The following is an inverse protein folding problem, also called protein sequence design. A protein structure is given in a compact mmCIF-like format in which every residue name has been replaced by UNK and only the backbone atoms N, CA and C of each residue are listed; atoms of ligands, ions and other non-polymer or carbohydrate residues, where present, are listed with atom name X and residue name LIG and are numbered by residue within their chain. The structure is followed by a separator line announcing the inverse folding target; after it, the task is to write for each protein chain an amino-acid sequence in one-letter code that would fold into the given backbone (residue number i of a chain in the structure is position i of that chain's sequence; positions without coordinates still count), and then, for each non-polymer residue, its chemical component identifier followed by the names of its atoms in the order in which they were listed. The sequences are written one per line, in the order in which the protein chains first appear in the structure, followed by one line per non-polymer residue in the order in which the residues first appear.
data_IF_657351383179
#
_entry.id   IF_657351383179
#
_cell.length_a   1.000
_cell.length_b   1.000
_cell.length_c   1.000
_cell.angle_alpha   90.00
_cell.angle_beta   90.00
_cell.angle_gamma   90.00
#
_symmetry.space_group_name_H-M   'P 1'
#
loop_
_entity.id
_entity.type
_entity.pdbx_description
1 polymer ?
#
# COMPACT_ATOMS: atom_id res chain seq x y z
N UNK A 1 -22.81 26.48 -0.71
CA UNK A 1 -21.30 26.60 -1.31
C UNK A 1 -20.42 26.99 -1.00
N UNK A 2 -20.38 28.23 0.20
CA UNK A 2 -19.79 29.30 0.43
C UNK A 2 -18.64 29.10 1.66
N UNK A 3 -18.95 27.97 2.78
CA UNK A 3 -18.13 27.43 3.66
C UNK A 3 -17.04 26.99 3.21
N UNK A 4 -17.28 25.58 2.09
CA UNK A 4 -16.33 25.03 1.90
C UNK A 4 -14.93 25.47 0.87
N UNK A 5 -15.41 27.01 0.31
CA UNK A 5 -14.40 27.20 -0.54
C UNK A 5 -13.27 28.31 0.57
N UNK A 6 -13.87 28.70 1.80
CA UNK A 6 -13.25 29.37 3.00
C UNK A 6 -12.08 28.30 3.45
N UNK A 7 -12.72 27.30 4.32
CA UNK A 7 -11.92 26.15 4.74
C UNK A 7 -10.76 25.94 3.93
N UNK A 8 -11.16 25.83 2.70
CA UNK A 8 -10.25 24.84 1.87
C UNK A 8 -8.95 26.17 1.33
N UNK A 9 -9.62 27.46 1.32
CA UNK A 9 -8.91 28.23 1.06
C UNK A 9 -7.61 28.39 2.43
N UNK A 10 -7.97 28.03 3.37
CA UNK A 10 -7.55 28.42 4.82
C UNK A 10 -6.54 26.72 4.98
N UNK A 11 -6.70 26.06 4.81
CA UNK A 11 -6.14 24.72 5.05
C UNK A 11 -4.82 24.30 3.54
N UNK A 12 -5.90 24.80 2.82
CA UNK A 12 -4.92 24.50 1.56
C UNK A 12 -3.99 25.53 1.30
N UNK A 13 -2.97 25.64 0.81
CA UNK A 13 -2.31 27.04 0.44
C UNK A 13 -2.09 27.27 -1.15
N UNK A 14 -3.77 28.05 -1.17
CA UNK A 14 -4.38 28.38 -2.79
C UNK A 14 -2.83 29.77 -2.72
N UNK A 15 -2.89 29.81 -4.07
CA UNK A 15 -2.21 30.73 -4.49
C UNK A 15 -2.55 31.30 -6.15
N UNK A 16 -2.50 32.72 -6.52
CA UNK A 16 -3.01 32.81 -7.93
C UNK A 16 -1.68 33.06 -8.41
N UNK A 17 -1.64 32.53 -10.16
CA UNK A 17 -0.43 32.86 -10.89
C UNK A 17 -0.78 33.38 -12.31
N UNK A 18 -0.01 33.68 -12.99
CA UNK A 18 -0.32 34.02 -14.67
C UNK A 18 -1.84 33.92 -15.03
N UNK A 19 -2.45 35.00 -15.77
CA UNK A 19 -3.86 34.77 -16.06
C UNK A 19 -4.97 34.92 -15.20
N UNK A 20 -4.54 35.17 -13.70
CA UNK A 20 -5.43 34.60 -12.33
C UNK A 20 -5.88 33.48 -12.11
N UNK A 21 -4.89 32.41 -12.95
CA UNK A 21 -5.56 31.08 -12.15
C UNK A 21 -4.91 30.72 -10.89
N UNK A 22 -5.81 30.02 -10.13
CA UNK A 22 -5.36 29.57 -8.69
C UNK A 22 -4.64 28.02 -8.69
N UNK A 23 -4.13 27.99 -8.02
CA UNK A 23 -3.11 26.40 -8.14
C UNK A 23 -3.01 26.25 -6.61
N UNK A 24 -2.51 25.03 -6.26
CA UNK A 24 -1.97 24.56 -5.05
C UNK A 24 -1.26 23.66 -4.95
N UNK A 25 -0.11 23.14 -4.34
CA UNK A 25 1.21 21.95 -4.06
C UNK A 25 0.27 20.72 -3.64
N UNK A 26 0.29 19.67 -4.49
CA UNK A 26 0.38 18.84 -3.92
C UNK A 26 0.98 18.01 -2.33
N UNK A 27 -0.12 17.61 -1.54
CA UNK A 27 0.89 17.01 -0.47
C UNK A 27 1.76 16.27 -0.48
N UNK A 28 1.66 15.40 -1.38
CA UNK A 28 2.31 14.11 -1.24
C UNK A 28 3.14 14.09 -2.52
N UNK A 29 3.02 15.11 -3.37
CA UNK A 29 4.29 14.65 -4.26
C UNK A 29 4.99 16.05 -4.80
N UNK A 30 4.58 16.85 -4.15
CA UNK A 30 5.30 18.63 -4.37
C UNK A 30 5.15 19.18 -5.55
N UNK A 31 4.29 18.80 -5.86
CA UNK A 31 3.85 19.67 -7.68
C UNK A 31 2.90 20.38 -7.62
N UNK A 32 3.26 21.19 -8.28
CA UNK A 32 1.83 22.55 -8.29
C UNK A 32 1.02 21.55 -9.46
N UNK A 33 -0.27 22.17 -8.74
CA UNK A 33 -2.06 21.62 -9.56
C UNK A 33 -2.36 22.72 -9.45
N UNK A 34 -3.28 22.77 -11.14
CA UNK A 34 -4.16 24.16 -11.19
C UNK A 34 -5.42 23.49 -10.99
N UNK A 35 -5.93 24.36 -9.74
CA UNK A 35 -7.31 23.67 -9.40
C UNK A 35 -8.62 24.66 -9.89
N UNK A 36 -8.39 25.53 -10.67
CA UNK A 36 -9.44 25.79 -11.47
C UNK A 36 -10.15 24.82 -12.44
N UNK A 37 -11.17 24.32 -12.64
CA UNK A 37 -11.91 23.55 -13.60
C UNK A 37 -11.64 21.87 -12.60
N UNK A 38 -11.03 21.37 -11.50
CA UNK A 38 -10.16 20.46 -11.09
C UNK A 38 -11.01 20.35 -9.54
N UNK A 39 -12.67 20.35 -9.03
CA UNK A 39 -13.07 20.53 -8.24
C UNK A 39 -12.69 19.21 -7.07
N UNK A 40 -12.43 18.32 -8.12
CA UNK A 40 -12.25 16.49 -7.42
C UNK A 40 -10.80 16.37 -7.07
N UNK A 41 -9.49 17.47 -7.30
CA UNK A 41 -8.60 17.43 -6.88
C UNK A 41 -8.89 18.40 -5.60
N UNK A 42 -9.83 19.42 -5.18
CA UNK A 42 -9.53 20.01 -4.40
C UNK A 42 -10.02 19.32 -3.19
N UNK A 43 -11.06 18.29 -2.99
CA UNK A 43 -11.51 17.08 -1.81
C UNK A 43 -10.39 16.31 -1.99
N UNK A 44 -9.92 15.85 -3.21
CA UNK A 44 -8.57 15.17 -1.99
C UNK A 44 -7.42 15.99 -1.96
N UNK A 45 -6.86 16.55 -2.07
CA UNK A 45 -6.08 17.81 -1.52
C UNK A 45 -6.81 17.71 -0.29
N UNK A 46 -7.96 18.33 0.36
CA UNK A 46 -8.38 18.26 1.56
C UNK A 46 -8.29 16.77 2.33
N UNK A 47 -8.56 15.85 1.88
CA UNK A 47 -8.43 14.30 2.14
C UNK A 47 -7.24 14.16 2.93
N UNK A 48 -6.07 14.75 2.02
CA UNK A 48 -5.00 14.29 2.48
C UNK A 48 -4.63 15.40 3.54
N UNK A 49 -5.11 16.51 3.59
CA UNK A 49 -4.38 17.20 5.03
C UNK A 49 -5.00 16.64 5.67
N UNK A 50 -6.22 15.85 6.20
CA UNK A 50 -6.31 15.26 7.54
C UNK A 50 -5.86 14.37 7.31
N UNK A 51 -5.43 13.26 6.49
CA UNK A 51 -4.02 12.39 6.85
C UNK A 51 -2.65 13.24 7.44
N UNK A 52 -2.54 13.87 6.61
CA UNK A 52 -0.88 14.60 6.81
C UNK A 52 -0.83 15.54 8.05
N UNK A 53 -1.92 16.12 8.46
CA UNK A 53 -1.58 17.25 9.04
C UNK A 53 -2.40 16.83 10.19
N UNK A 54 -3.41 16.59 10.34
CA UNK A 54 -4.75 16.57 11.61
C UNK A 54 -4.49 15.07 12.24
N UNK A 55 -5.04 14.17 11.64
CA UNK A 55 -4.63 12.46 11.90
C UNK A 55 -3.24 12.19 12.82
N UNK A 56 -2.44 12.77 12.29
CA UNK A 56 -0.89 12.37 13.17
C UNK A 56 -0.59 11.05 13.07
N UNK A 57 -0.98 10.43 11.67
CA UNK A 57 -0.54 8.66 10.96
C UNK A 57 0.59 9.19 10.43
N UNK A 58 0.87 10.06 9.43
CA UNK A 58 1.69 10.56 8.31
C UNK A 58 2.88 11.01 9.20
N UNK A 59 4.18 10.95 8.77
CA UNK A 59 4.92 9.84 7.60
C UNK A 59 5.18 8.31 8.86
N UNK A 60 4.82 8.38 10.15
CA UNK A 60 5.63 7.32 11.30
C UNK A 60 4.42 6.11 10.79
N UNK A 61 3.83 5.99 10.78
CA UNK A 61 2.50 4.68 10.90
C UNK A 61 2.07 4.51 9.08
N UNK A 62 2.06 5.31 8.50
CA UNK A 62 1.65 5.26 7.25
C UNK A 62 2.45 5.60 5.88
N UNK A 63 2.64 4.88 4.96
CA UNK A 63 2.64 5.22 3.43
C UNK A 63 1.65 5.76 2.41
N UNK A 64 1.75 7.25 1.68
CA UNK A 64 0.63 7.43 1.13
C UNK A 64 1.17 6.90 -0.52
N UNK A 65 0.03 6.83 -1.66
CA UNK A 65 0.63 7.25 -3.04
C UNK A 65 -1.08 7.51 -3.25
N UNK A 66 -0.88 8.73 -4.44
CA UNK A 66 -1.62 9.39 -5.05
C UNK A 66 -1.77 9.28 -6.66
N UNK A 67 -2.74 8.69 -7.14
CA UNK A 67 -2.84 8.57 -8.75
C UNK A 67 -2.50 7.67 -9.13
N UNK A 68 -2.16 6.37 -8.25
CA UNK A 68 -1.79 5.01 -8.45
C UNK A 68 -3.26 4.20 -8.87
N UNK A 69 -2.13 3.11 -9.87
CA UNK A 69 -3.01 2.21 -10.10
C UNK A 69 -4.59 2.32 -10.43
N UNK A 70 -4.96 3.62 -11.18
CA UNK A 70 -6.50 4.15 -11.34
C UNK A 70 -6.93 4.75 -9.92
N UNK A 71 -6.52 4.51 -8.90
CA UNK A 71 -6.85 5.01 -7.43
C UNK A 71 -6.31 6.40 -7.16
N UNK A 72 -7.35 7.22 -6.80
CA UNK A 72 -7.30 8.51 -6.36
C UNK A 72 -6.23 8.51 -5.63
N UNK A 73 -6.26 7.89 -3.83
CA UNK A 73 -5.46 7.68 -2.80
C UNK A 73 -5.40 6.06 -2.52
N UNK A 74 -4.22 5.71 -2.07
CA UNK A 74 -3.86 4.06 -1.80
C UNK A 74 -2.91 4.82 -0.17
N UNK A 75 -3.47 4.09 0.51
CA UNK A 75 -2.82 3.96 2.15
C UNK A 75 -2.10 2.75 2.29
N UNK A 76 -1.31 2.78 2.44
CA UNK A 76 -0.17 1.75 2.84
C UNK A 76 0.54 1.82 4.65
N UNK A 77 0.19 0.70 4.61
CA UNK A 77 1.23 0.60 6.43
C UNK A 77 2.74 1.57 5.96
N UNK A 78 3.44 1.46 6.95
CA UNK A 78 4.48 2.49 7.11
C UNK A 78 5.72 0.95 7.11
N UNK A 79 6.77 0.78 6.14
CA UNK A 79 7.78 -0.30 6.14
C UNK A 79 8.17 0.40 7.34
N UNK A 80 8.38 -1.07 7.79
CA UNK A 80 9.49 -1.32 9.60
C UNK A 80 10.91 -2.08 8.94
N UNK A 81 10.84 -2.23 8.10
CA UNK A 81 12.28 -2.63 7.55
C UNK A 81 13.10 -2.66 6.07
N UNK A 82 13.67 -2.20 6.21
CA UNK A 82 14.59 -1.89 4.64
C UNK A 82 14.71 -3.42 3.94
N UNK A 83 15.08 -4.56 4.63
CA UNK A 83 15.08 -5.41 3.81
C UNK A 83 14.22 -6.74 3.69
N UNK A 84 13.28 -6.41 4.07
CA UNK A 84 11.98 -6.83 4.03
C UNK A 84 11.01 -5.77 3.27
N UNK A 85 10.62 -6.17 1.85
CA UNK A 85 9.70 -4.78 1.10
C UNK A 85 9.18 -5.73 0.32
N UNK A 86 8.54 -6.93 0.82
CA UNK A 86 7.57 -7.34 -0.52
C UNK A 86 6.85 -6.78 -0.69
N UNK A 87 5.64 -7.25 -1.77
CA UNK A 87 4.60 -6.36 -2.28
C UNK A 87 3.54 -6.66 -1.87
N UNK A 88 2.91 -5.63 -1.03
CA UNK A 88 1.68 -5.49 -0.28
C UNK A 88 0.35 -4.41 -0.94
N UNK A 89 -0.86 -5.32 -1.03
CA UNK A 89 -1.58 -4.42 -1.34
C UNK A 89 -1.88 -3.13 -0.37
N UNK A 90 -2.51 -2.39 -0.86
CA UNK A 90 -3.23 -1.32 0.11
C UNK A 90 -3.77 -1.61 1.43
N UNK A 91 -3.45 -1.07 2.14
CA UNK A 91 -4.39 -0.84 3.58
C UNK A 91 -5.72 -0.65 3.31
N UNK A 92 -5.66 0.43 2.67
CA UNK A 92 -6.99 1.25 1.99
C UNK A 92 -7.16 2.02 1.06
N UNK A 93 -7.88 1.95 -0.09
CA UNK A 93 -8.14 2.56 -1.03
C UNK A 93 -8.89 3.45 -1.00
N UNK A 94 -9.05 4.74 -1.55
CA UNK A 94 -9.81 6.09 -1.14
C UNK A 94 -10.05 6.47 -2.51
N UNK A 95 -11.71 6.39 -3.17
CA UNK A 95 -11.85 7.20 -4.13
C UNK A 95 -12.53 8.75 -4.00
N UNK A 96 -12.16 9.49 -4.43
CA UNK A 96 -12.63 10.80 -4.44
C UNK A 96 -14.01 11.21 -5.20
N UNK A 97 -14.36 12.01 -5.07
CA UNK A 97 -15.77 12.46 -6.33
C UNK A 97 -15.76 14.09 -5.97
N UNK A 98 -16.15 14.92 -6.65
CA UNK A 98 -17.04 16.32 -6.35
C UNK A 98 -17.56 16.71 -5.46
N UNK A 99 -17.96 17.55 -4.70
CA UNK A 99 -18.84 17.43 -3.32
C UNK A 99 -20.63 17.63 -3.95
N UNK A 100 -20.50 17.79 -5.20
CA UNK A 100 -21.98 17.42 -5.70
C UNK A 100 -22.19 16.13 -6.22
N UNK A 101 -21.28 15.56 -5.96
CA UNK A 101 -21.94 14.27 -6.96
C UNK A 101 -22.13 13.54 -5.51
N UNK A 102 -23.30 12.57 -5.66
CA UNK A 102 -24.05 11.12 -5.28
C UNK A 102 -23.23 10.47 -5.21
N UNK A 103 -22.46 9.77 -3.93
CA UNK A 103 -21.80 9.00 -4.01
C UNK A 103 -22.14 7.11 -4.26
N UNK A 104 -23.38 7.16 -4.08
CA UNK A 104 -23.99 6.15 -4.31
C UNK A 104 -23.81 5.65 -5.85
N UNK A 105 -23.57 6.26 -6.46
CA UNK A 105 -23.61 5.73 -7.99
C UNK A 105 -22.27 5.33 -8.33
N UNK A 106 -21.28 5.32 -7.66
CA UNK A 106 -19.77 4.94 -7.33
C UNK A 106 -19.41 3.54 -6.72
N UNK A 107 -20.46 2.88 -5.78
CA UNK A 107 -20.22 1.65 -5.15
C UNK A 107 -19.78 0.85 -6.01
N UNK A 108 -20.08 0.39 -7.21
CA UNK A 108 -19.10 -1.03 -8.38
C UNK A 108 -17.87 -0.21 -8.21
N UNK A 109 -17.68 0.80 -8.85
CA UNK A 109 -16.34 1.81 -8.93
C UNK A 109 -15.31 0.95 -7.64
N UNK A 110 -15.60 0.95 -6.45
CA UNK A 110 -15.19 0.98 -5.41
C UNK A 110 -14.58 -0.36 -5.11
N UNK A 111 -16.22 -0.82 -4.94
CA UNK A 111 -15.87 -2.36 -5.10
C UNK A 111 -15.16 -3.66 -5.96
N UNK A 112 -15.17 -3.06 -7.06
CA UNK A 112 -13.98 -3.34 -8.48
C UNK A 112 -12.62 -2.92 -7.84
N UNK A 113 -12.29 -2.24 -7.61
CA UNK A 113 -11.11 -1.90 -6.91
C UNK A 113 -10.53 -2.81 -5.90
N UNK A 114 -11.34 -2.87 -4.84
CA UNK A 114 -11.21 -3.99 -4.09
C UNK A 114 -10.89 -5.00 -3.97
N UNK A 115 -11.80 -5.88 -5.43
CA UNK A 115 -11.42 -7.10 -5.40
C UNK A 115 -10.15 -7.03 -6.29
N UNK A 116 -9.97 -6.20 -7.02
CA UNK A 116 -8.84 -6.42 -8.21
C UNK A 116 -7.66 -6.07 -7.62
N UNK A 117 -7.42 -5.29 -6.18
CA UNK A 117 -6.55 -4.86 -5.50
C UNK A 117 -6.64 -5.92 -4.04
N UNK A 118 -7.47 -6.77 -4.23
CA UNK A 118 -6.91 -7.49 -3.03
C UNK A 118 -7.00 -6.65 -1.33
N UNK A 119 -7.62 -5.44 -1.54
CA UNK A 119 -7.59 -4.42 -0.66
C UNK A 119 -9.13 -4.91 -0.08
N UNK A 120 -9.06 -4.95 1.65
CA UNK A 120 -10.06 -5.23 2.23
C UNK A 120 -11.19 -3.40 2.40
N UNK A 121 -10.75 -2.34 2.26
CA UNK A 121 -11.13 -1.70 2.91
C UNK A 121 -10.96 -0.35 2.05
N UNK A 122 -12.21 0.19 1.16
CA UNK A 122 -12.46 1.20 0.60
C UNK A 122 -13.17 2.27 0.85
N UNK A 123 -12.92 3.62 0.84
CA UNK A 123 -13.64 4.99 0.86
C UNK A 123 -13.52 5.72 -0.17
N UNK A 124 -15.58 5.55 -0.37
CA UNK A 124 -15.89 6.79 -1.24
C UNK A 124 -16.05 8.41 -0.25
N UNK A 125 -15.05 9.07 -1.17
CA UNK A 125 -15.19 10.79 -0.07
C UNK A 125 -15.61 11.76 -1.11
N UNK A 126 -16.39 12.62 -0.60
CA UNK A 126 -16.87 14.08 -1.40
C UNK A 126 -16.44 14.99 -0.73
N UNK A 127 -16.11 15.06 0.58
CA UNK A 127 -15.75 15.85 1.61
C UNK A 127 -17.00 16.13 2.51
N UNK A 128 -18.68 15.71 2.18
CA UNK A 128 -19.32 16.20 3.01
C UNK A 128 -20.42 14.23 3.44
N UNK A 129 -19.88 13.59 2.34
CA UNK A 129 -20.27 12.39 3.06
C UNK A 129 -19.12 11.82 3.03
N UNK A 130 -18.95 10.37 3.47
CA UNK A 130 -17.53 9.35 3.76
C UNK A 130 -18.10 8.06 3.65
N UNK A 131 -18.21 7.26 2.89
CA UNK A 131 -18.88 5.91 3.02
C UNK A 131 -18.14 5.08 2.83
N UNK A 132 -17.69 4.13 3.87
CA UNK A 132 -16.69 3.11 4.06
C UNK A 132 -17.13 1.46 3.56
N UNK A 133 -16.14 0.87 2.88
CA UNK A 133 -16.58 -0.42 2.48
C UNK A 133 -15.59 -1.14 3.45
N UNK A 134 -15.97 -2.37 3.87
CA UNK A 134 -15.48 -3.85 4.63
C UNK A 134 -15.54 -4.49 3.96
N UNK A 135 -14.59 -5.33 3.00
CA UNK A 135 -14.85 -6.81 2.51
C UNK A 135 -14.76 -7.78 3.55
N UNK A 136 -15.33 -8.15 3.64
CA UNK A 136 -15.22 -10.04 4.09
C UNK A 136 -15.75 -10.76 3.26
N UNK A 137 -14.77 -11.80 2.53
CA UNK A 137 -14.61 -12.76 2.10
C UNK A 137 -15.40 -12.27 0.77
N UNK A 138 -16.46 -12.49 0.40
CA UNK A 138 -17.33 -12.50 -0.77
C UNK A 138 -18.26 -11.46 -0.68
N UNK A 139 -18.72 -10.75 0.26
CA UNK A 139 -19.51 -9.62 1.13
C UNK A 139 -18.66 -8.18 1.64
N UNK A 140 -19.66 -7.08 0.84
CA UNK A 140 -19.19 -5.95 2.08
C UNK A 140 -19.94 -5.37 3.23
N UNK A 141 -20.16 -4.78 4.05
CA UNK A 141 -20.15 -4.01 5.20
C UNK A 141 -19.87 -2.60 4.26
N UNK A 142 -21.16 -1.87 5.03
CA UNK A 142 -21.07 -0.46 4.09
C UNK A 142 -21.63 0.31 5.57
N UNK A 143 -20.39 1.15 5.52
CA UNK A 143 -20.69 2.36 7.23
C UNK A 143 -20.64 3.76 6.39
N UNK A 144 -21.67 4.59 7.07
CA UNK A 144 -21.86 5.88 6.61
C UNK A 144 -21.05 6.91 8.13
N UNK A 145 -20.05 7.00 8.17
CA UNK A 145 -19.46 7.70 9.40
C UNK A 145 -19.27 9.38 9.38
N UNK A 146 -19.41 9.97 10.40
CA UNK A 146 -20.50 11.44 10.42
C UNK A 146 -18.51 11.87 10.67
N UNK A 147 -17.59 11.49 10.83
CA UNK A 147 -16.55 12.51 10.12
C UNK A 147 -15.19 11.53 9.97
N UNK A 148 -14.26 12.38 9.23
CA UNK A 148 -12.97 11.45 9.18
C UNK A 148 -12.14 10.83 10.55
N UNK A 149 -12.43 10.79 11.44
CA UNK A 149 -11.20 10.86 12.94
C UNK A 149 -11.93 9.04 13.03
N UNK A 150 -13.05 8.71 12.23
CA UNK A 150 -13.45 7.10 12.15
C UNK A 150 -12.27 6.67 11.28
N UNK A 151 -12.02 6.85 9.61
CA UNK A 151 -10.71 6.50 9.17
C UNK A 151 -9.50 6.47 9.94
N UNK A 152 -9.06 7.61 10.83
CA UNK A 152 -7.69 7.51 11.69
C UNK A 152 -7.81 5.97 12.72
N UNK A 153 -9.51 6.15 13.36
CA UNK A 153 -9.24 4.71 14.10
C UNK A 153 -9.02 3.40 12.73
N UNK A 154 -10.02 3.34 12.09
CA UNK A 154 -9.73 2.55 11.48
C UNK A 154 -8.28 1.68 10.57
N UNK A 155 -7.44 2.70 10.37
CA UNK A 155 -6.09 3.05 10.02
C UNK A 155 -5.09 2.27 11.05
N UNK A 156 -5.62 2.46 12.32
CA UNK A 156 -4.48 2.31 13.96
C UNK A 156 -5.53 0.74 13.92
N UNK A 157 -6.56 0.47 13.46
CA UNK A 157 -6.95 -1.08 14.06
C UNK A 157 -6.20 -2.02 12.86
N UNK A 158 -6.02 -1.64 11.79
CA UNK A 158 -5.48 -2.34 10.71
C UNK A 158 -3.92 -2.31 10.62
N UNK A 159 -3.38 -1.50 11.46
CA UNK A 159 -1.85 -1.49 11.77
C UNK A 159 -1.64 -2.22 13.03
N UNK A 160 -2.65 -2.49 13.73
CA UNK A 160 -2.18 -2.94 15.02
C UNK A 160 -1.72 -4.68 15.26
N UNK A 161 -2.27 -5.02 13.99
CA UNK A 161 -2.04 -6.71 14.20
C UNK A 161 -0.49 -6.78 14.01
N UNK A 162 -0.03 -8.14 14.82
CA UNK A 162 1.79 -8.69 14.38
C UNK A 162 1.99 -8.75 12.89
N UNK A 163 2.51 -8.18 12.73
CA UNK A 163 2.87 -8.25 11.18
C UNK A 163 3.62 -9.83 11.19
N UNK A 164 3.01 -11.42 11.07
CA UNK A 164 3.42 -12.31 11.30
C UNK A 164 4.59 -12.16 10.01
N UNK A 165 4.35 -11.94 9.12
CA UNK A 165 5.29 -11.89 7.67
C UNK A 165 6.81 -11.33 8.36
N UNK A 166 6.98 -10.18 8.56
CA UNK A 166 7.78 -9.66 9.40
C UNK A 166 8.16 -10.21 10.60
N UNK A 167 7.50 -11.23 11.32
CA UNK A 167 8.70 -12.24 12.34
C UNK A 167 8.60 -13.25 11.70
N UNK A 168 8.52 -13.81 10.50
CA UNK A 168 8.38 -15.24 10.31
C UNK A 168 10.13 -14.98 9.35
N UNK A 169 10.13 -13.25 8.96
CA UNK A 169 11.31 -12.94 7.85
C UNK A 169 12.33 -12.47 9.04
N UNK A 170 12.56 -12.11 10.72
CA UNK A 170 13.42 -12.34 11.53
C UNK A 170 13.96 -13.85 11.63
N UNK A 171 12.93 -14.45 12.23
CA UNK A 171 13.11 -15.88 12.15
C UNK A 171 14.14 -16.79 11.13
N UNK A 172 13.91 -16.35 10.06
CA UNK A 172 14.57 -16.42 8.97
C UNK A 172 16.26 -16.10 8.60
N UNK A 173 15.84 -14.75 8.76
CA UNK A 173 17.47 -14.26 9.25
C UNK A 173 18.16 -14.95 10.44
N UNK A 174 17.28 -15.53 11.13
CA UNK A 174 18.70 -16.55 12.38
C UNK A 174 18.43 -17.72 12.09
N UNK A 175 18.51 -18.24 10.27
CA UNK A 175 18.26 -19.18 9.95
C UNK A 175 17.29 -20.48 10.46
N UNK A 176 15.91 -19.83 10.48
CA UNK A 176 15.10 -20.74 10.90
C UNK A 176 14.65 -21.16 8.84
N UNK A 177 14.49 -22.49 9.07
CA UNK A 177 13.89 -23.27 7.36
C UNK A 177 13.08 -22.67 7.20
N UNK A 178 12.10 -23.72 7.79
CA UNK A 178 10.67 -23.30 7.70
C UNK A 178 10.11 -22.39 7.57
N UNK A 179 10.80 -20.75 8.46
CA UNK A 179 10.30 -19.54 8.29
C UNK A 179 10.41 -19.00 6.79
N UNK A 180 11.46 -19.59 6.22
CA UNK A 180 12.39 -19.22 4.67
C UNK A 180 11.24 -19.68 3.70
N UNK A 181 11.01 -21.66 4.23
CA UNK A 181 9.95 -22.16 3.24
C UNK A 181 8.20 -21.23 3.68
N UNK A 182 8.32 -20.94 4.66
CA UNK A 182 6.73 -20.33 4.40
C UNK A 182 6.92 -18.88 3.65
N UNK A 183 7.52 -17.79 4.00
CA UNK A 183 7.78 -16.95 2.95
C UNK A 183 8.17 -17.01 1.45
N UNK A 184 8.96 -17.99 0.58
CA UNK A 184 9.20 -17.78 -0.23
C UNK A 184 7.89 -18.92 -1.00
N UNK A 185 7.41 -19.71 -0.42
CA UNK A 185 5.85 -19.79 -1.00
C UNK A 185 4.98 -18.46 -1.15
N UNK A 186 4.65 -17.79 -0.30
CA UNK A 186 4.00 -16.46 -0.28
C UNK A 186 4.47 -15.80 -1.15
N UNK A 187 5.76 -15.89 -1.33
CA UNK A 187 6.51 -14.31 -2.25
C UNK A 187 7.13 -14.58 -2.96
N UNK A 188 7.71 -15.73 -3.02
CA UNK A 188 8.87 -15.80 -4.41
C UNK A 188 8.33 -16.53 -5.59
N UNK A 189 7.03 -17.36 -5.29
CA UNK A 189 6.82 -18.67 -6.14
C UNK A 189 6.70 -17.68 -7.61
N UNK A 190 6.74 -16.27 -7.83
CA UNK A 190 6.41 -15.74 -9.11
C UNK A 190 7.94 -14.68 -9.51
N UNK A 191 8.39 -14.18 -10.56
CA UNK A 191 9.70 -13.16 -10.92
C UNK A 191 9.78 -11.98 -10.53
N UNK A 192 8.56 -11.31 -9.58
CA UNK A 192 8.28 -10.02 -9.09
C UNK A 192 8.94 -9.84 -7.69
N UNK A 193 9.95 -11.06 -6.78
CA UNK A 193 10.03 -10.87 -6.04
C UNK A 193 11.81 -11.62 -6.26
N UNK A 194 12.93 -10.59 -5.72
CA UNK A 194 14.13 -11.04 -5.65
C UNK A 194 14.31 -11.80 -3.92
N UNK A 195 14.65 -12.66 -3.98
CA UNK A 195 15.30 -13.13 -2.68
C UNK A 195 16.82 -13.06 -2.65
N UNK A 196 17.33 -12.63 -1.56
CA UNK A 196 19.07 -13.14 -0.95
C UNK A 196 18.52 -14.30 0.20
N UNK A 197 19.53 -15.07 -0.30
CA UNK A 197 19.91 -16.09 0.88
C UNK A 197 20.88 -16.49 0.85
N UNK A 198 21.73 -16.83 2.33
CA UNK A 198 22.63 -17.90 2.23
C UNK A 198 22.44 -19.29 2.67
N UNK A 199 23.62 -20.31 1.69
CA UNK A 199 23.34 -21.62 2.27
C UNK A 199 25.04 -21.96 3.00
N UNK A 200 25.05 -23.00 4.23
CA UNK A 200 26.13 -23.22 4.73
C UNK A 200 27.48 -23.48 4.23
N UNK A 201 27.26 -24.09 2.36
CA UNK A 201 28.30 -24.61 1.92
C UNK A 201 29.14 -23.47 1.14
N UNK A 202 28.15 -22.19 1.06
CA UNK A 202 28.42 -21.66 0.08
C UNK A 202 29.19 -20.11 0.70
N UNK A 203 29.76 -19.30 0.16
CA UNK A 203 30.90 -18.21 0.49
C UNK A 203 29.78 -17.01 0.55
N UNK A 204 29.19 -16.70 -0.84
CA UNK A 204 28.47 -15.80 -1.26
C UNK A 204 26.95 -16.32 -1.07
N UNK A 205 26.33 -14.77 -0.75
CA UNK A 205 24.71 -14.61 -1.27
C UNK A 205 24.17 -15.15 -2.24
N UNK A 206 23.05 -15.73 -2.32
CA UNK A 206 22.29 -16.27 -3.46
C UNK A 206 21.23 -15.27 -3.36
N UNK A 207 21.38 -14.24 -4.99
CA UNK A 207 20.12 -13.70 -5.21
C UNK A 207 19.24 -14.98 -6.06
N UNK A 208 18.09 -15.17 -5.76
CA UNK A 208 16.91 -15.82 -6.40
C UNK A 208 15.67 -15.75 -6.59
N UNK A 209 14.72 -16.01 -7.61
CA UNK A 209 13.35 -16.27 -7.98
C UNK A 209 12.79 -17.37 -8.00
N UNK A 210 11.65 -17.56 -8.69
CA UNK A 210 10.96 -18.52 -8.77
C UNK A 210 11.33 -19.80 -8.26
N UNK A 211 10.81 -19.80 -6.62
CA UNK A 211 11.03 -20.74 -6.03
C UNK A 211 9.82 -21.81 -6.20
N UNK A 212 10.20 -22.83 -5.80
CA UNK A 212 9.49 -23.94 -5.69
C UNK A 212 10.23 -25.18 -4.70
N UNK A 213 9.18 -24.97 -3.81
CA UNK A 213 9.54 -26.25 -2.76
C UNK A 213 8.50 -27.80 -3.07
N UNK A 214 9.23 -28.91 -2.76
CA UNK A 214 9.28 -30.49 -2.90
C UNK A 214 9.68 -30.98 -2.15
N UNK A 215 8.81 -31.30 -0.92
CA UNK A 215 9.29 -32.12 0.47
C UNK A 215 10.36 -30.89 0.85
N UNK A 216 12.11 -31.53 0.47
CA UNK A 216 12.83 -31.20 1.34
C UNK A 216 13.68 -30.46 0.57
N UNK A 217 13.47 -30.40 -0.84
CA UNK A 217 14.45 -29.55 -1.43
C UNK A 217 13.36 -28.11 -2.08
N UNK A 218 14.78 -27.18 -2.27
CA UNK A 218 14.41 -26.08 -3.13
C UNK A 218 14.55 -25.48 -3.81
N UNK A 219 13.70 -25.40 -4.95
CA UNK A 219 14.00 -25.33 -6.45
C UNK A 219 14.21 -23.67 -6.56
N UNK A 220 15.48 -23.05 -7.42
CA UNK A 220 14.98 -21.37 -7.77
C UNK A 220 15.64 -21.22 -8.82
N UNK A 221 15.59 -20.43 -9.51
CA UNK A 221 16.05 -19.39 -10.40
C UNK A 221 17.61 -18.38 -10.23
N UNK A 222 18.48 -17.86 -10.02
CA UNK A 222 19.73 -16.86 -10.12
C UNK A 222 19.31 -16.05 -10.91
N UNK A 223 19.25 -14.89 -10.00
CA UNK A 223 19.33 -13.49 -10.79
C UNK A 223 20.17 -13.26 -11.56
N UNK A 224 20.49 -12.72 -12.62
CA UNK A 224 21.81 -12.08 -13.63
C UNK A 224 22.00 -13.51 -14.48
N UNK A 225 22.25 -14.44 -13.93
CA UNK A 225 22.59 -15.66 -14.87
C UNK A 225 21.90 -16.11 -16.62
N UNK A 226 22.39 -16.15 -17.67
CA UNK A 226 22.08 -16.07 -19.08
C UNK A 226 21.32 -17.65 -18.77
N UNK A 227 21.99 -18.70 -17.98
CA UNK A 227 21.50 -19.63 -18.17
C UNK A 227 19.75 -19.74 -16.99
N UNK A 228 18.39 -19.95 -17.32
CA UNK A 228 17.45 -20.19 -16.95
C UNK A 228 17.20 -21.71 -16.47
N UNK A 229 18.14 -22.47 -16.32
CA UNK A 229 18.03 -23.04 -15.23
C UNK A 229 17.92 -23.19 -14.28
N UNK A 230 17.38 -24.08 -13.32
CA UNK A 230 16.66 -24.26 -11.74
C UNK A 230 18.18 -24.58 -11.35
N UNK A 231 18.58 -23.95 -10.03
CA UNK A 231 19.23 -24.62 -9.32
C UNK A 231 18.43 -25.22 -7.74
N UNK A 232 19.01 -26.38 -7.43
CA UNK A 232 18.36 -26.85 -6.11
C UNK A 232 19.67 -26.67 -4.92
N UNK A 233 18.48 -27.09 -3.67
CA UNK A 233 19.18 -27.31 -2.37
C UNK A 233 18.48 -27.82 -1.55
N UNK A 234 18.83 -28.55 -0.35
CA UNK A 234 18.21 -29.34 0.54
C UNK A 234 17.96 -28.07 1.72
N UNK A 235 16.79 -28.25 1.99
CA UNK A 235 16.05 -26.95 2.88
C UNK A 235 16.95 -27.47 4.46
N UNK A 236 17.75 -28.33 4.50
CA UNK A 236 19.15 -28.56 6.25
C UNK A 236 20.28 -27.77 5.64
N UNK A 237 20.81 -27.71 4.28
CA UNK A 237 21.37 -26.71 3.73
C UNK A 237 21.28 -24.85 3.98
N UNK A 238 20.09 -24.77 4.15
CA UNK A 238 19.70 -23.12 4.53
C UNK A 238 20.43 -22.54 5.86
N UNK A 239 21.20 -21.68 5.88
CA UNK A 239 21.86 -20.95 6.46
C UNK A 239 21.43 -19.53 7.47
N UNK A 240 20.89 -18.91 6.63
CA UNK A 240 19.45 -17.55 6.76
C UNK A 240 19.56 -16.84 5.21
N UNK A 241 18.21 -16.22 6.00
CA UNK A 241 17.32 -15.04 4.58
C UNK A 241 18.03 -13.74 5.31
N UNK A 242 18.39 -12.75 3.96
CA UNK A 242 19.02 -11.85 3.99
C UNK A 242 18.24 -10.73 3.59
N UNK A 243 17.30 -10.81 2.48
CA UNK A 243 16.43 -10.08 2.29
C UNK A 243 15.27 -10.34 1.08
N UNK A 244 14.09 -10.07 1.45
CA UNK A 244 12.98 -9.91 0.47
C UNK A 244 12.51 -8.94 -0.04
N UNK A 245 12.69 -8.40 -1.18
CA UNK A 245 12.55 -7.52 -1.96
C UNK A 245 11.37 -7.24 -3.43
N UNK A 246 10.74 -6.69 -3.74
CA UNK A 246 9.52 -6.46 -4.84
C UNK A 246 10.46 -5.60 -6.06
#
# INVERSE_FOLDING_TARGET
MIYLNEEMQEKLNIYIKQYNQKYTKCLIRGLEIPIDGRPEELVRQMFLHFLIKESGLFPDKINIKVESNNHDIEIYKKQKNEKFKPYQNPLIIVEVKREDVNLQNYYNQIQRYLINSGCNIGILYNYHEIIIFIRKSNQFEIYYPENLRKIKELILQADSSIDDDLLEFENAQNGNSQSFVYLINKYAKYTNHTVAFKLKHQLSAIDGYLFNVKENKIEYKMCGKYSQKYQTFDSQDFEKLIYIIY
#
